data_IF_042721384418
#
_entry.id   IF_042721384418
#
_cell.length_a   1.000
_cell.length_b   1.000
_cell.length_c   1.000
_cell.angle_alpha   90.00
_cell.angle_beta   90.00
_cell.angle_gamma   90.00
#
_symmetry.space_group_name_H-M   'P 1'
#
loop_
_entity.id
_entity.type
_entity.pdbx_description
1 polymer ?
#
# COMPACT_ATOMS: atom_id res chain seq x y z
N UNK A 1 -22.50 13.73 -0.07
CA UNK A 1 -21.43 12.57 -0.28
C UNK A 1 -20.47 12.49 0.59
N UNK A 2 -20.53 11.25 0.98
CA UNK A 2 -19.70 10.95 2.19
C UNK A 2 -18.14 10.60 1.19
N UNK A 3 -16.90 11.28 2.54
CA UNK A 3 -15.46 11.19 2.50
C UNK A 3 -15.27 9.67 2.45
N UNK A 4 -14.08 8.82 1.93
CA UNK A 4 -13.81 8.37 1.98
C UNK A 4 -12.78 8.05 3.61
N UNK A 5 -13.04 7.23 4.23
CA UNK A 5 -11.88 7.51 5.22
C UNK A 5 -10.75 7.16 4.98
N UNK A 6 -9.88 7.36 5.57
CA UNK A 6 -8.39 7.75 5.47
C UNK A 6 -7.94 6.25 5.27
N UNK A 7 -8.14 5.35 6.07
CA UNK A 7 -8.00 4.32 5.75
C UNK A 7 -8.54 3.45 4.47
N UNK A 8 -9.57 3.62 3.78
CA UNK A 8 -10.12 3.56 2.62
C UNK A 8 -9.46 3.91 1.59
N UNK A 9 -9.49 5.01 1.79
CA UNK A 9 -7.99 6.04 0.51
C UNK A 9 -6.82 5.11 0.45
N UNK A 10 -6.12 5.32 1.67
CA UNK A 10 -4.56 4.32 1.59
C UNK A 10 -5.02 2.94 0.74
N UNK A 11 -5.31 2.31 1.64
CA UNK A 11 -5.91 0.95 0.77
C UNK A 11 -6.29 0.70 -0.62
N UNK A 12 -7.49 1.89 -1.10
CA UNK A 12 -7.52 1.76 -2.63
C UNK A 12 -6.31 2.57 -3.73
N UNK A 13 -6.11 3.58 -3.37
CA UNK A 13 -4.64 4.07 -3.98
C UNK A 13 -3.35 3.04 -3.87
N UNK A 14 -3.13 2.48 -2.80
CA UNK A 14 -2.38 1.19 -2.89
C UNK A 14 -2.29 0.12 -3.47
N UNK A 15 -3.56 -0.16 -4.01
CA UNK A 15 -3.95 -0.90 -5.10
C UNK A 15 -3.51 -0.90 -6.10
N UNK A 16 -4.23 0.26 -6.78
CA UNK A 16 -3.96 1.49 -8.24
C UNK A 16 -2.27 1.48 -7.86
N UNK A 17 -1.59 1.73 -6.98
CA UNK A 17 -0.19 2.14 -7.19
C UNK A 17 0.43 0.67 -7.79
N UNK A 18 0.05 -0.28 -6.78
CA UNK A 18 0.54 -1.62 -6.90
C UNK A 18 0.31 -2.30 -8.09
N UNK A 19 -0.66 -2.31 -8.73
CA UNK A 19 -1.36 -2.68 -10.39
C UNK A 19 -0.17 -2.49 -11.16
N UNK A 20 0.21 -0.70 -10.89
CA UNK A 20 0.68 0.08 -12.26
C UNK A 20 2.42 -1.11 -11.83
N UNK A 21 2.62 -0.61 -10.89
CA UNK A 21 4.12 -1.00 -10.69
C UNK A 21 4.31 -2.73 -10.44
N UNK A 22 3.35 -3.49 -10.30
CA UNK A 22 3.49 -5.05 -9.48
C UNK A 22 4.08 -4.72 -8.42
N UNK A 23 5.45 -4.86 -7.78
CA UNK A 23 5.75 -4.88 -6.63
C UNK A 23 6.60 -3.94 -5.66
N UNK A 24 6.31 -3.03 -4.87
CA UNK A 24 7.26 -2.17 -4.12
C UNK A 24 7.25 -2.45 -3.12
N UNK A 25 8.11 -2.11 -2.17
CA UNK A 25 8.23 -1.88 -0.68
C UNK A 25 7.55 -1.41 0.02
N UNK A 26 7.28 -1.07 1.62
CA UNK A 26 6.10 -0.18 2.18
C UNK A 26 6.72 1.31 1.78
N UNK A 27 8.02 1.31 2.01
CA UNK A 27 8.56 2.65 1.49
C UNK A 27 8.56 3.25 0.50
N UNK A 28 9.05 2.49 -0.37
CA UNK A 28 8.42 2.81 -1.96
C UNK A 28 7.14 3.14 -2.04
N UNK A 29 5.92 2.43 -1.43
CA UNK A 29 5.02 2.70 -1.34
C UNK A 29 4.26 3.90 -0.78
N UNK A 30 5.05 4.59 0.20
CA UNK A 30 4.42 5.50 0.75
C UNK A 30 4.81 7.30 0.07
N UNK A 31 6.30 6.93 -0.58
CA UNK A 31 6.62 7.99 -1.31
C UNK A 31 4.99 8.11 -2.55
N UNK A 32 4.97 7.02 -3.35
CA UNK A 32 3.63 7.05 -4.05
C UNK A 32 2.44 7.87 -3.50
N UNK A 33 2.32 7.34 -2.57
CA UNK A 33 1.31 7.09 -1.59
C UNK A 33 1.24 9.15 -1.50
N UNK A 34 1.72 9.72 -1.01
CA UNK A 34 2.20 10.65 -0.50
C UNK A 34 2.15 12.05 -1.34
N UNK A 35 2.04 11.39 -3.09
CA UNK A 35 2.38 12.62 -4.09
C UNK A 35 0.06 12.66 -4.30
N UNK A 36 -0.29 11.45 -3.80
CA UNK A 36 -1.82 10.94 -4.36
C UNK A 36 -2.49 11.66 -3.48
N UNK A 37 -2.21 11.49 -2.23
CA UNK A 37 -3.01 11.89 -1.07
C UNK A 37 -2.28 13.22 -0.21
N UNK A 38 -3.00 13.69 0.78
CA UNK A 38 -2.72 15.20 1.60
C UNK A 38 -2.61 14.66 2.58
N UNK A 39 -1.71 13.40 2.97
CA UNK A 39 -1.39 13.16 4.18
C UNK A 39 0.12 12.32 4.42
N UNK A 40 0.79 12.59 5.32
CA UNK A 40 2.27 12.32 5.95
C UNK A 40 1.83 10.77 6.21
N UNK A 41 2.30 9.88 5.59
CA UNK A 41 2.61 8.33 5.90
C UNK A 41 4.16 8.32 6.39
N UNK A 42 4.21 6.94 7.21
CA UNK A 42 5.41 6.21 6.99
C UNK A 42 5.10 4.60 6.83
N UNK A 43 6.35 3.77 6.43
CA UNK A 43 6.06 2.67 5.83
C UNK A 43 5.31 1.73 7.03
N UNK A 44 5.60 2.02 8.57
CA UNK A 44 4.58 1.28 9.67
C UNK A 44 3.22 1.33 9.30
N UNK A 45 2.99 2.82 9.28
CA UNK A 45 1.59 2.81 8.99
C UNK A 45 1.04 2.45 7.58
N UNK A 46 1.23 2.27 6.38
CA UNK A 46 1.10 1.71 5.15
C UNK A 46 0.72 0.62 5.58
N UNK A 47 1.99 -0.58 6.28
CA UNK A 47 1.96 -2.11 6.40
C UNK A 47 1.16 -2.06 7.31
N UNK A 48 0.43 -1.61 8.22
CA UNK A 48 -0.90 -1.30 9.65
C UNK A 48 -2.19 -1.16 8.50
N UNK A 49 -2.28 -0.52 7.93
CA UNK A 49 -3.35 0.02 7.09
C UNK A 49 -3.49 -0.94 5.63
N UNK A 50 -2.34 -2.02 5.31
CA UNK A 50 -2.47 -2.94 4.45
C UNK A 50 -2.89 -3.92 4.71
N UNK A 51 -2.78 -4.73 6.24
CA UNK A 51 -2.99 -5.82 6.81
C UNK A 51 -4.66 -6.11 6.71
N UNK A 52 -4.48 -7.03 6.37
CA UNK A 52 -5.96 -7.70 5.97
C UNK A 52 -6.70 -7.66 4.74
N UNK A 53 -5.92 -6.68 3.73
CA UNK A 53 -6.41 -6.26 2.96
C UNK A 53 -7.14 -7.46 1.68
N UNK A 54 -8.14 -7.85 1.17
CA UNK A 54 -8.45 -8.95 0.26
C UNK A 54 -7.20 -9.04 -0.75
N UNK A 55 -6.73 -7.98 -1.68
CA UNK A 55 -6.20 -7.96 -3.11
C UNK A 55 -4.67 -8.03 -2.57
N UNK A 56 -4.40 -7.44 -1.63
CA UNK A 56 -2.94 -7.12 -1.19
C UNK A 56 -2.33 -8.13 -0.48
N UNK A 57 -1.07 -8.58 -0.92
CA UNK A 57 -0.46 -9.62 -0.25
C UNK A 57 0.77 -9.09 0.23
N UNK A 58 1.71 -9.24 0.91
CA UNK A 58 2.98 -9.14 1.58
C UNK A 58 3.69 -10.06 1.17
N UNK A 59 5.04 -9.65 0.65
CA UNK A 59 5.99 -10.46 0.12
C UNK A 59 6.80 -10.50 1.34
N UNK A 60 7.60 -12.00 2.08
CA UNK A 60 8.71 -11.46 2.90
C UNK A 60 9.45 -12.25 2.28
N UNK A 61 10.90 -11.74 2.26
CA UNK A 61 11.89 -12.08 1.65
C UNK A 61 12.95 -12.52 2.31
N UNK A 62 13.83 -13.43 3.13
CA UNK A 62 14.64 -13.97 3.84
C UNK A 62 15.98 -12.84 3.60
N UNK A 63 16.17 -12.09 2.63
CA UNK A 63 17.62 -11.34 3.05
C UNK A 63 16.80 -9.78 2.36
N UNK A 64 15.94 -9.26 3.06
CA UNK A 64 15.57 -7.71 2.42
C UNK A 64 14.72 -7.42 2.95
N UNK A 65 13.51 -6.20 2.98
CA UNK A 65 12.26 -5.87 3.46
C UNK A 65 11.39 -6.30 2.65
N UNK A 66 10.01 -6.68 3.45
CA UNK A 66 9.23 -6.83 2.92
C UNK A 66 8.22 -6.04 1.53
N UNK A 67 7.61 -6.62 0.51
CA UNK A 67 7.27 -6.27 -0.53
C UNK A 67 5.89 -6.20 -0.46
N UNK A 68 4.96 -5.64 -1.44
CA UNK A 68 3.31 -5.72 -1.29
C UNK A 68 3.25 -5.92 -3.01
N UNK A 69 2.07 -6.72 -2.96
CA UNK A 69 2.04 -6.80 -4.44
C UNK A 69 0.28 -7.13 -4.76
N UNK A 70 -0.46 -7.07 -5.27
CA UNK A 70 -1.73 -7.14 -5.89
C UNK A 70 -1.49 -8.84 -6.09
N UNK A 71 -2.84 -9.31 -5.44
CA UNK A 71 -3.18 -10.59 -5.75
C UNK A 71 -3.49 -10.84 -7.14
N UNK A 72 -3.01 -11.84 -7.40
CA UNK A 72 -3.49 -12.40 -9.20
C UNK A 72 -4.94 -13.23 -8.76
N UNK A 73 -6.13 -12.83 -9.50
CA UNK A 73 -6.72 -13.78 -9.85
C UNK A 73 -7.13 -14.85 -10.08
#
# INVERSE_FOLDING_TARGET
MRRLRRRAQVRLESERILRGYGELAAADLVIYLEKRLVYQLSPRCVSRLLQGHPRIIRVCRNNGPSTYRVRNP
#
